data_IF_970670726955
#
_entry.id   IF_970670726955
#
_cell.length_a   1.000
_cell.length_b   1.000
_cell.length_c   1.000
_cell.angle_alpha   90.00
_cell.angle_beta   90.00
_cell.angle_gamma   90.00
#
_symmetry.space_group_name_H-M   'P 1'
#
loop_
_entity.id
_entity.type
_entity.pdbx_description
1 polymer ?
#
# COMPACT_ATOMS: atom_id res chain seq x y z
N UNK A 1 37.08 1.46 27.63
CA UNK A 1 36.85 2.76 27.97
C UNK A 1 36.34 3.78 27.58
N UNK A 2 35.10 4.29 27.84
CA UNK A 2 34.32 4.90 27.14
C UNK A 2 34.75 6.44 26.85
N UNK A 3 34.53 6.28 25.43
CA UNK A 3 34.87 8.10 24.44
C UNK A 3 33.61 8.79 24.80
N UNK A 4 33.48 9.25 26.14
CA UNK A 4 33.14 10.76 26.09
C UNK A 4 33.63 11.73 25.20
N UNK A 5 33.11 12.23 24.45
CA UNK A 5 33.90 13.51 23.34
C UNK A 5 33.43 14.40 24.71
N UNK A 6 34.12 15.17 24.80
CA UNK A 6 34.15 16.69 25.58
C UNK A 6 32.71 17.64 24.69
N UNK A 7 31.90 16.93 23.81
CA UNK A 7 31.16 17.42 23.34
C UNK A 7 29.57 16.83 23.80
N UNK A 8 29.93 15.78 24.63
CA UNK A 8 28.79 15.25 25.44
C UNK A 8 28.27 15.81 26.99
N UNK A 9 29.20 17.08 27.06
CA UNK A 9 28.92 17.23 28.27
C UNK A 9 28.16 18.63 28.06
N UNK A 10 26.58 18.62 28.35
CA UNK A 10 25.47 19.24 27.99
C UNK A 10 25.52 20.79 29.07
N UNK A 11 26.66 20.47 30.25
CA UNK A 11 26.86 21.26 31.06
C UNK A 11 26.46 22.87 30.69
N UNK A 12 26.81 23.58 29.36
CA UNK A 12 26.19 24.72 29.20
C UNK A 12 25.15 24.63 28.43
N UNK A 13 24.01 23.58 28.48
CA UNK A 13 22.65 23.63 28.19
C UNK A 13 21.84 23.26 29.02
N UNK A 14 21.97 23.12 30.33
CA UNK A 14 21.26 22.98 31.71
C UNK A 14 21.24 23.71 32.39
N UNK A 15 20.74 23.69 33.23
CA UNK A 15 20.23 24.84 34.30
C UNK A 15 22.09 24.24 35.22
N UNK A 16 22.34 25.44 36.18
CA UNK A 16 23.80 25.10 37.04
C UNK A 16 23.55 23.83 37.92
N UNK A 17 24.19 22.95 37.91
CA UNK A 17 24.25 21.37 39.04
C UNK A 17 23.34 20.35 38.31
N UNK A 18 22.52 21.00 36.88
CA UNK A 18 21.88 19.49 36.95
C UNK A 18 23.05 18.78 35.82
N UNK A 19 22.85 17.73 35.12
CA UNK A 19 23.61 16.85 34.56
C UNK A 19 22.53 15.78 33.86
N UNK A 20 22.92 15.39 32.80
CA UNK A 20 21.95 14.29 31.68
C UNK A 20 22.35 13.32 31.94
N UNK A 21 21.64 12.21 32.76
CA UNK A 21 21.58 10.88 33.32
C UNK A 21 21.37 9.66 32.24
N UNK A 22 20.93 9.99 31.05
CA UNK A 22 20.31 9.17 29.95
C UNK A 22 19.27 9.53 28.91
N UNK A 23 19.24 8.98 28.18
CA UNK A 23 17.67 9.54 26.61
C UNK A 23 17.54 7.75 27.15
N UNK A 24 15.99 7.71 27.24
CA UNK A 24 14.94 6.91 26.71
C UNK A 24 14.50 6.67 25.74
N UNK A 25 15.03 5.53 25.00
CA UNK A 25 15.25 5.15 23.33
C UNK A 25 13.19 5.16 22.87
N UNK A 26 12.77 4.60 24.34
CA UNK A 26 11.00 3.89 24.12
C UNK A 26 10.45 5.38 24.17
N UNK A 27 10.60 6.17 25.34
CA UNK A 27 9.81 7.08 25.35
C UNK A 27 10.32 8.49 24.73
N UNK A 28 11.51 8.29 24.02
CA UNK A 28 12.01 9.27 23.89
C UNK A 28 12.70 10.67 24.65
N UNK A 29 12.62 10.50 25.66
CA UNK A 29 12.50 11.25 26.51
C UNK A 29 13.61 11.32 27.32
N UNK A 30 14.80 12.61 27.85
CA UNK A 30 15.78 12.82 28.39
C UNK A 30 15.58 12.63 29.91
N UNK A 31 16.26 12.27 30.74
CA UNK A 31 16.57 12.06 32.37
C UNK A 31 17.45 12.79 32.84
N UNK A 32 17.24 13.77 33.74
CA UNK A 32 18.37 14.66 34.24
C UNK A 32 18.13 14.66 35.98
N UNK A 33 19.47 14.92 36.82
CA UNK A 33 19.46 14.43 37.97
C UNK A 33 20.18 15.93 38.48
N UNK A 34 19.53 16.65 39.38
CA UNK A 34 19.85 17.76 39.78
C UNK A 34 20.47 17.26 41.61
N UNK A 35 21.36 18.23 41.61
CA UNK A 35 22.48 18.61 42.77
C UNK A 35 22.13 18.06 44.00
N UNK A 36 20.76 17.92 44.06
CA UNK A 36 19.79 17.87 45.36
C UNK A 36 19.21 16.07 44.77
N UNK A 37 19.90 15.03 44.07
CA UNK A 37 19.28 14.35 43.74
C UNK A 37 18.23 14.02 42.74
N UNK A 38 17.63 14.87 43.12
CA UNK A 38 15.80 15.07 42.09
C UNK A 38 15.99 14.96 41.04
N UNK A 39 15.34 13.88 40.31
CA UNK A 39 14.99 13.25 38.87
C UNK A 39 14.18 14.09 37.96
N UNK A 40 14.26 14.97 37.20
CA UNK A 40 13.99 15.33 36.18
C UNK A 40 13.78 14.65 35.02
N UNK A 41 12.86 15.33 34.21
CA UNK A 41 12.10 14.54 32.74
C UNK A 41 12.33 15.72 31.87
N UNK A 42 12.27 15.45 30.69
CA UNK A 42 12.23 16.37 29.50
C UNK A 42 10.99 15.86 28.39
N UNK A 43 10.62 17.22 27.51
CA UNK A 43 9.47 16.69 27.09
C UNK A 43 9.41 15.60 25.74
N UNK A 44 8.84 14.99 25.43
CA UNK A 44 8.73 13.66 24.54
C UNK A 44 9.08 13.75 23.10
N UNK A 45 10.13 13.35 22.94
CA UNK A 45 11.26 13.85 21.52
C UNK A 45 11.87 14.98 21.23
N UNK A 46 11.72 16.19 22.58
CA UNK A 46 12.40 17.26 22.28
C UNK A 46 13.79 17.47 23.13
N UNK A 47 14.68 18.09 22.22
CA UNK A 47 16.30 18.46 22.63
C UNK A 47 16.19 19.62 23.90
N UNK A 48 15.47 20.28 23.86
CA UNK A 48 15.14 21.16 24.79
C UNK A 48 13.61 21.56 25.00
N UNK A 49 13.55 22.30 26.11
CA UNK A 49 12.25 22.29 26.71
C UNK A 49 12.42 22.31 28.49
N UNK A 50 10.73 22.95 29.19
CA UNK A 50 10.45 23.08 30.21
C UNK A 50 10.52 21.06 30.52
N UNK A 51 10.96 21.10 31.63
CA UNK A 51 11.94 19.74 32.64
C UNK A 51 10.57 20.09 33.57
N UNK A 52 10.15 18.49 34.03
CA UNK A 52 8.77 18.07 35.30
C UNK A 52 9.18 17.35 36.10
N UNK A 53 9.37 17.47 37.24
CA UNK A 53 10.30 16.60 38.53
C UNK A 53 9.63 15.07 38.26
N UNK A 54 10.17 14.13 37.90
CA UNK A 54 10.02 12.94 38.29
C UNK A 54 9.70 12.72 40.17
N UNK A 55 8.29 12.24 40.64
CA UNK A 55 8.05 12.04 41.75
C UNK A 55 8.54 10.59 42.19
N UNK A 56 9.63 10.41 43.45
CA UNK A 56 9.93 9.59 44.03
C UNK A 56 8.99 8.15 44.13
N UNK A 57 8.84 6.89 44.01
CA UNK A 57 8.22 6.09 44.33
C UNK A 57 8.01 5.94 46.06
N UNK A 58 7.53 5.84 46.43
CA UNK A 58 6.74 6.31 48.12
C UNK A 58 7.35 4.55 49.03
N UNK A 59 7.72 4.41 49.37
CA UNK A 59 8.30 3.09 50.09
C UNK A 59 7.98 2.32 51.12
N UNK A 60 6.46 2.36 50.94
CA UNK A 60 5.63 2.23 51.89
C UNK A 60 4.59 1.23 51.00
N UNK A 61 4.82 -0.31 50.42
CA UNK A 61 4.47 -1.49 50.78
C UNK A 61 4.77 -2.51 50.03
N UNK A 62 5.27 -3.29 50.98
CA UNK A 62 6.29 -5.00 50.53
C UNK A 62 4.93 -5.40 50.38
N UNK A 63 5.00 -6.20 48.83
CA UNK A 63 3.95 -7.61 48.76
C UNK A 63 4.96 -8.48 47.82
N UNK A 64 5.47 -9.54 48.75
CA UNK A 64 6.30 -10.03 48.20
C UNK A 64 5.71 -10.98 47.31
N UNK A 65 6.95 -11.59 46.00
CA UNK A 65 6.27 -12.86 45.27
C UNK A 65 7.80 -12.84 44.70
N UNK A 66 8.44 -13.98 45.33
CA UNK A 66 9.33 -14.86 44.53
C UNK A 66 9.59 -15.35 42.94
N UNK A 67 9.96 -14.83 42.52
CA UNK A 67 10.24 -14.82 41.01
C UNK A 67 10.73 -16.60 40.71
N UNK A 68 10.07 -17.08 40.18
CA UNK A 68 9.94 -18.54 39.54
C UNK A 68 11.45 -18.41 38.56
N UNK A 69 12.43 -19.37 39.23
CA UNK A 69 13.56 -19.73 38.77
C UNK A 69 13.62 -20.48 37.68
N UNK A 70 14.04 -19.98 36.65
CA UNK A 70 14.91 -20.26 35.41
C UNK A 70 15.88 -21.07 35.20
N UNK A 71 16.04 -22.23 35.04
CA UNK A 71 17.17 -23.37 35.03
C UNK A 71 18.68 -22.35 34.81
N UNK A 72 18.19 -21.47 34.43
CA UNK A 72 19.51 -20.56 33.99
C UNK A 72 20.01 -19.04 34.36
N UNK A 73 19.60 -19.56 35.70
CA UNK A 73 19.93 -18.45 36.56
C UNK A 73 19.90 -16.68 36.59
N UNK A 74 19.07 -16.63 35.00
CA UNK A 74 18.88 -15.46 35.26
C UNK A 74 17.18 -14.91 35.42
N UNK A 75 16.82 -14.09 36.51
CA UNK A 75 15.68 -13.57 37.57
C UNK A 75 15.52 -12.18 36.53
N UNK A 76 14.00 -12.40 36.23
CA UNK A 76 13.51 -10.92 35.75
C UNK A 76 13.01 -10.60 36.82
N UNK A 77 13.42 -9.07 37.07
CA UNK A 77 12.68 -8.28 38.27
C UNK A 77 11.17 -8.21 38.41
N UNK A 78 10.35 -8.72 39.06
CA UNK A 78 9.15 -8.53 39.20
C UNK A 78 8.25 -7.23 38.92
N UNK A 79 7.33 -7.32 37.80
CA UNK A 79 6.61 -6.45 37.09
C UNK A 79 5.31 -6.61 37.75
N UNK A 80 4.38 -6.42 38.22
CA UNK A 80 2.99 -6.51 39.51
C UNK A 80 1.94 -6.96 38.15
N UNK A 81 1.83 -8.96 39.23
CA UNK A 81 1.00 -9.49 38.86
C UNK A 81 -0.39 -9.49 38.13
N UNK A 82 -1.43 -7.90 37.69
CA UNK A 82 -2.58 -7.19 37.84
C UNK A 82 -2.46 -6.90 36.59
N UNK A 83 -1.12 -6.69 35.76
CA UNK A 83 -1.54 -6.35 34.24
C UNK A 83 -1.47 -7.48 33.16
N UNK A 84 -2.36 -7.42 32.71
CA UNK A 84 -2.36 -8.47 31.66
C UNK A 84 -1.49 -7.97 30.79
N UNK A 85 -0.28 -9.17 30.29
CA UNK A 85 0.84 -8.71 29.39
C UNK A 85 -0.36 -8.47 27.84
N UNK A 86 -0.52 -7.05 27.45
CA UNK A 86 -1.08 -6.80 26.47
C UNK A 86 0.76 -6.40 26.41
N UNK A 87 1.79 -7.25 25.42
CA UNK A 87 2.47 -6.25 24.46
C UNK A 87 2.08 -5.66 23.83
N UNK A 88 1.59 -4.64 23.92
CA UNK A 88 1.42 -3.71 23.05
C UNK A 88 2.64 -3.49 22.03
N UNK A 89 2.81 -4.41 21.39
CA UNK A 89 3.50 -3.73 20.34
C UNK A 89 2.92 -2.83 19.73
N UNK A 90 3.40 -1.30 20.11
CA UNK A 90 3.35 -0.34 19.39
C UNK A 90 4.18 -0.78 18.04
N UNK A 91 3.56 -1.42 16.91
CA UNK A 91 4.40 -0.98 15.30
C UNK A 91 3.76 0.22 15.59
N UNK A 92 4.97 1.05 15.41
CA UNK A 92 5.35 2.23 15.02
C UNK A 92 4.76 2.89 13.51
N UNK A 93 4.15 2.62 13.38
CA UNK A 93 3.18 2.90 11.81
C UNK A 93 3.86 4.25 11.14
N UNK A 94 4.20 5.02 11.96
CA UNK A 94 4.34 6.48 11.58
C UNK A 94 6.17 6.09 10.75
N UNK A 95 6.81 5.30 10.81
CA UNK A 95 7.85 5.26 10.06
C UNK A 95 7.67 5.20 8.59
N UNK A 96 6.17 3.84 7.91
CA UNK A 96 5.93 3.89 7.23
C UNK A 96 4.96 5.00 6.20
N UNK A 97 4.59 5.89 7.16
CA UNK A 97 3.67 7.30 6.34
C UNK A 97 4.44 8.35 5.88
N UNK A 98 6.04 8.22 6.09
CA UNK A 98 7.05 8.87 5.08
C UNK A 98 7.28 7.85 4.11
N UNK A 99 7.10 6.65 4.35
CA UNK A 99 7.55 6.13 3.12
C UNK A 99 6.56 5.82 2.24
N UNK A 100 5.14 5.78 2.53
CA UNK A 100 3.99 5.60 1.74
C UNK A 100 3.70 6.40 0.53
N UNK A 101 4.41 7.82 0.57
CA UNK A 101 4.16 8.40 -0.87
C UNK A 101 5.03 7.67 -1.88
N UNK A 102 6.31 7.30 -1.49
CA UNK A 102 7.20 6.72 -2.04
C UNK A 102 6.75 5.39 -3.20
N UNK A 103 6.22 4.35 -1.68
CA UNK A 103 5.81 2.97 -2.33
C UNK A 103 4.11 3.32 -3.11
N UNK A 104 3.68 4.19 -2.70
CA UNK A 104 2.25 4.91 -4.18
C UNK A 104 2.93 4.98 -5.51
N UNK A 105 3.97 5.63 -5.44
CA UNK A 105 4.87 6.06 -6.57
C UNK A 105 5.31 4.86 -7.44
N UNK A 106 5.71 3.70 -6.46
CA UNK A 106 6.30 2.66 -7.32
C UNK A 106 5.86 2.01 -7.43
N UNK A 107 4.14 1.63 -7.08
CA UNK A 107 3.21 0.85 -6.92
C UNK A 107 2.23 1.46 -8.18
N UNK A 108 2.15 2.67 -8.66
CA UNK A 108 1.74 3.31 -9.89
C UNK A 108 2.53 3.22 -11.32
N UNK A 109 3.44 3.26 -10.88
CA UNK A 109 4.78 2.76 -11.89
C UNK A 109 4.64 1.35 -12.43
N UNK A 110 4.76 0.31 -10.98
CA UNK A 110 5.03 -1.22 -11.80
C UNK A 110 3.08 -1.00 -12.32
N UNK A 111 2.68 -0.20 -11.84
CA UNK A 111 0.93 -0.65 -12.52
C UNK A 111 1.41 -0.33 -13.95
N UNK A 112 1.89 0.74 -14.25
CA UNK A 112 1.88 1.02 -16.18
C UNK A 112 2.78 0.50 -16.58
N UNK A 113 3.51 -0.11 -15.93
CA UNK A 113 4.57 -0.86 -16.67
C UNK A 113 3.89 -2.16 -16.95
N UNK A 114 3.33 -3.26 -15.92
CA UNK A 114 2.28 -4.13 -16.19
C UNK A 114 1.45 -3.45 -17.14
N UNK A 115 0.58 -2.44 -16.94
CA UNK A 115 -0.23 -1.85 -18.31
C UNK A 115 0.24 -1.80 -19.58
N UNK A 116 1.92 -1.56 -19.90
CA UNK A 116 2.08 -0.90 -20.58
C UNK A 116 2.80 -2.46 -21.73
N UNK A 117 3.14 -3.34 -20.50
CA UNK A 117 3.80 -4.88 -21.06
C UNK A 117 2.63 -5.62 -21.60
N UNK A 118 1.22 -5.90 -20.63
CA UNK A 118 0.11 -6.37 -20.74
C UNK A 118 -0.76 -5.86 -21.50
N UNK A 119 -1.09 -4.80 -21.57
CA UNK A 119 -2.03 -4.30 -22.86
C UNK A 119 -1.16 -3.59 -24.08
N UNK A 120 -0.21 -3.58 -24.42
CA UNK A 120 0.50 -3.55 -24.95
C UNK A 120 0.45 -4.65 -26.61
N UNK A 121 0.16 -5.71 -26.64
CA UNK A 121 -0.04 -6.48 -27.42
C UNK A 121 -2.03 -7.44 -27.41
N UNK A 122 -2.81 -6.93 -26.97
CA UNK A 122 -3.75 -6.96 -27.30
C UNK A 122 -4.23 -5.78 -28.30
N UNK A 123 -4.01 -6.31 -29.61
CA UNK A 123 -4.39 -5.85 -30.97
C UNK A 123 -5.83 -6.12 -30.56
N UNK A 124 -6.90 -5.41 -31.03
CA UNK A 124 -8.35 -5.34 -30.57
C UNK A 124 -8.68 -6.38 -31.35
N UNK A 125 -9.77 -7.33 -31.09
CA UNK A 125 -10.61 -8.05 -31.88
C UNK A 125 -10.85 -7.58 -33.17
N UNK A 126 -10.48 -8.12 -34.48
CA UNK A 126 -10.86 -7.58 -35.66
C UNK A 126 -12.24 -7.93 -35.43
N UNK A 127 -13.26 -7.06 -35.71
CA UNK A 127 -14.82 -7.39 -35.98
C UNK A 127 -14.97 -8.61 -36.81
N UNK A 128 -14.79 -9.19 -37.91
CA UNK A 128 -14.84 -10.10 -38.79
C UNK A 128 -13.01 -10.57 -38.93
N UNK A 129 -13.48 -11.94 -39.06
CA UNK A 129 -11.85 -13.08 -39.05
C UNK A 129 -11.46 -12.35 -40.92
N UNK A 130 -10.18 -12.07 -40.73
CA UNK A 130 -9.77 -11.52 -41.89
C UNK A 130 -9.36 -12.15 -43.10
N UNK A 131 -9.28 -13.76 -43.08
CA UNK A 131 -9.87 -14.65 -44.51
C UNK A 131 -10.55 -14.61 -45.35
N UNK A 132 -11.60 -13.63 -45.69
CA UNK A 132 -12.29 -13.41 -46.53
C UNK A 132 -13.55 -12.47 -46.59
N UNK A 133 -13.57 -11.72 -45.31
CA UNK A 133 -14.89 -10.85 -45.13
C UNK A 133 -14.30 -8.95 -44.59
N UNK A 134 -15.25 -8.61 -45.38
CA UNK A 134 -15.19 -6.81 -44.94
C UNK A 134 -16.61 -6.61 -44.38
N UNK A 135 -15.80 -6.07 -42.81
CA UNK A 135 -16.74 -5.30 -42.02
C UNK A 135 -17.64 -4.36 -42.82
N UNK A 136 -19.08 -4.56 -42.61
CA UNK A 136 -19.87 -3.41 -43.25
C UNK A 136 -20.97 -2.60 -41.87
N UNK A 137 -20.80 -1.44 -41.73
CA UNK A 137 -22.07 -0.97 -41.06
C UNK A 137 -23.03 -0.56 -41.43
N UNK A 138 -23.98 -1.27 -41.04
CA UNK A 138 -25.47 -1.47 -41.19
C UNK A 138 -26.27 0.17 -40.98
N UNK A 139 -27.20 0.47 -42.10
CA UNK A 139 -27.74 1.35 -41.81
C UNK A 139 -28.86 1.41 -41.92
N UNK A 140 -29.99 2.57 -41.78
CA UNK A 140 -31.23 2.61 -41.16
C UNK A 140 -32.01 1.97 -42.59
N UNK A 141 -32.77 0.66 -42.46
CA UNK A 141 -33.11 0.11 -43.64
C UNK A 141 -32.76 -0.88 -44.27
N UNK A 142 -31.82 -1.26 -44.26
CA UNK A 142 -30.69 -2.50 -44.67
C UNK A 142 -31.70 -3.67 -44.39
N UNK A 143 -31.58 -4.66 -45.09
CA UNK A 143 -31.87 -6.56 -45.02
C UNK A 143 -30.75 -6.86 -44.92
N UNK A 144 -30.78 -8.40 -44.56
CA UNK A 144 -29.91 -9.02 -44.75
C UNK A 144 -30.00 -9.81 -45.77
N UNK A 145 -31.37 -9.69 -46.89
CA UNK A 145 -31.56 -10.42 -47.93
C UNK A 145 -30.92 -9.44 -49.31
N UNK A 146 -30.82 -8.00 -48.79
CA UNK A 146 -30.90 -7.20 -49.76
C UNK A 146 -28.90 -6.76 -49.69
N UNK A 147 -27.59 -7.09 -48.49
CA UNK A 147 -26.81 -7.08 -48.10
C UNK A 147 -26.21 -8.39 -48.65
N UNK A 148 -27.07 -9.54 -48.80
CA UNK A 148 -26.30 -11.10 -49.38
C UNK A 148 -26.95 -10.80 -51.15
N UNK A 149 -27.82 -10.21 -51.68
CA UNK A 149 -28.20 -10.39 -52.85
C UNK A 149 -27.21 -9.06 -53.41
N UNK A 150 -26.37 -8.24 -53.03
CA UNK A 150 -25.80 -7.06 -53.05
C UNK A 150 -24.20 -7.60 -53.14
N UNK A 151 -23.89 -8.81 -52.73
CA UNK A 151 -22.48 -9.00 -52.10
C UNK A 151 -22.64 -10.71 -52.95
N UNK A 152 -23.52 -10.67 -53.64
CA UNK A 152 -23.51 -12.02 -54.32
C UNK A 152 -23.19 -13.33 -53.78
N UNK A 153 -24.39 -13.34 -52.37
CA UNK A 153 -23.83 -14.67 -51.39
C UNK A 153 -25.19 -14.68 -51.11
N UNK A 154 -25.58 -15.92 -50.16
CA UNK A 154 -26.83 -16.69 -50.09
C UNK A 154 -26.65 -16.17 -48.52
N UNK A 155 -28.27 -16.04 -48.13
CA UNK A 155 -28.64 -15.80 -46.69
C UNK A 155 -28.21 -16.44 -45.76
N UNK A 156 -27.97 -18.03 -46.06
CA UNK A 156 -27.41 -18.94 -44.81
C UNK A 156 -26.15 -18.95 -44.87
N UNK A 157 -25.07 -18.20 -45.96
CA UNK A 157 -23.76 -17.72 -45.70
C UNK A 157 -23.20 -16.91 -44.54
N UNK A 158 -24.40 -15.65 -45.32
CA UNK A 158 -23.84 -14.63 -44.47
C UNK A 158 -24.45 -14.77 -43.33
N UNK A 159 -25.20 -15.64 -42.54
CA UNK A 159 -26.08 -16.30 -41.31
C UNK A 159 -24.85 -16.98 -40.63
N UNK A 160 -24.26 -17.73 -41.26
CA UNK A 160 -22.87 -18.66 -40.68
C UNK A 160 -21.58 -17.81 -40.52
N UNK A 161 -21.23 -16.46 -40.92
CA UNK A 161 -20.53 -15.72 -41.05
C UNK A 161 -20.86 -14.74 -39.86
N UNK A 162 -22.41 -14.99 -39.40
CA UNK A 162 -22.70 -13.21 -38.68
C UNK A 162 -23.37 -14.30 -37.35
N UNK A 163 -22.74 -15.01 -36.63
CA UNK A 163 -23.72 -15.80 -35.56
C UNK A 163 -24.64 -14.96 -34.67
N UNK A 164 -23.91 -14.05 -34.12
CA UNK A 164 -24.58 -13.06 -33.21
C UNK A 164 -25.76 -11.77 -33.78
N UNK A 165 -25.76 -11.77 -35.26
CA UNK A 165 -26.50 -10.99 -36.23
C UNK A 165 -27.95 -11.86 -36.21
N UNK A 166 -29.32 -10.80 -36.03
CA UNK A 166 -30.51 -11.38 -36.50
C UNK A 166 -31.21 -11.13 -37.49
N UNK A 167 -30.66 -11.81 -38.47
CA UNK A 167 -31.78 -11.21 -40.14
C UNK A 167 -32.90 -10.77 -39.94
N UNK A 168 -33.77 -11.37 -38.63
CA UNK A 168 -35.07 -10.90 -38.67
C UNK A 168 -35.24 -9.89 -38.16
N UNK A 169 -34.32 -9.13 -37.59
CA UNK A 169 -34.36 -8.11 -37.27
C UNK A 169 -32.68 -7.17 -36.87
N UNK A 170 -32.65 -6.14 -37.97
CA UNK A 170 -31.18 -6.11 -38.04
C UNK A 170 -31.17 -4.48 -37.77
N UNK A 171 -30.11 -4.07 -36.68
CA UNK A 171 -29.97 -2.82 -36.26
C UNK A 171 -29.01 -1.99 -36.67
N UNK A 172 -29.37 -0.91 -37.25
CA UNK A 172 -28.96 -0.03 -37.47
C UNK A 172 -27.49 0.20 -36.46
N UNK A 173 -26.74 0.32 -37.26
CA UNK A 173 -25.25 0.46 -36.58
C UNK A 173 -24.35 -0.70 -36.19
N UNK A 174 -25.08 -1.90 -35.78
CA UNK A 174 -24.14 -2.93 -35.60
C UNK A 174 -23.36 -3.68 -37.08
N UNK A 175 -21.89 -4.08 -36.99
CA UNK A 175 -20.82 -4.41 -37.77
C UNK A 175 -21.77 -5.78 -38.40
N UNK A 176 -21.51 -5.83 -39.38
CA UNK A 176 -21.91 -7.66 -40.33
C UNK A 176 -20.78 -7.53 -41.13
N UNK A 177 -20.19 -8.82 -41.39
CA UNK A 177 -19.25 -9.35 -41.97
C UNK A 177 -19.42 -10.09 -43.20
N UNK A 178 -19.55 -9.16 -44.48
CA UNK A 178 -19.38 -9.71 -45.70
C UNK A 178 -18.78 -10.32 -46.36
N UNK A 179 -19.27 -11.64 -47.18
CA UNK A 179 -17.55 -11.57 -47.99
C UNK A 179 -17.27 -10.82 -49.16
N UNK A 180 -16.02 -11.09 -49.24
CA UNK A 180 -15.65 -10.27 -50.54
C UNK A 180 -15.91 -10.64 -51.77
N UNK A 181 -16.87 -9.71 -52.55
CA UNK A 181 -17.00 -10.23 -53.84
C UNK A 181 -16.31 -10.14 -54.26
N UNK A 182 -16.28 -11.95 -54.64
CA UNK A 182 -15.31 -12.24 -56.22
C UNK A 182 -16.14 -11.83 -57.50
N UNK A 183 -15.11 -11.04 -57.84
CA UNK A 183 -15.57 -10.34 -59.06
C UNK A 183 -16.28 -11.30 -60.57
N UNK A 184 -17.17 -11.30 -60.80
CA UNK A 184 -18.16 -11.85 -61.74
C UNK A 184 -17.24 -12.38 -63.03
N UNK A 185 -16.63 -13.45 -63.46
CA UNK A 185 -16.33 -13.31 -64.74
C UNK A 185 -17.37 -13.01 -65.52
N UNK A 186 -16.79 -12.50 -66.58
CA UNK A 186 -17.81 -12.00 -68.09
C UNK A 186 -18.03 -12.78 -68.36
#
# INVERSE_FOLDING_TARGET
>A
MSRRSQYDEDSYRLPEGMERMGYDSDSGRYLFRDRDGSLWQGPQGAEYGEMTRVPEPDQTQEAVEEASTRSDGYQPLATDNNTPLAFRHSVNTNSYRTLAPFFLLIGVVLLLIWKLVFYGWSTPPSPCPANATTPYMVQPGDYCWELARAHNCTLEELESLNPDVNCGTLLPGTIVCLPKAVPSPS
#
